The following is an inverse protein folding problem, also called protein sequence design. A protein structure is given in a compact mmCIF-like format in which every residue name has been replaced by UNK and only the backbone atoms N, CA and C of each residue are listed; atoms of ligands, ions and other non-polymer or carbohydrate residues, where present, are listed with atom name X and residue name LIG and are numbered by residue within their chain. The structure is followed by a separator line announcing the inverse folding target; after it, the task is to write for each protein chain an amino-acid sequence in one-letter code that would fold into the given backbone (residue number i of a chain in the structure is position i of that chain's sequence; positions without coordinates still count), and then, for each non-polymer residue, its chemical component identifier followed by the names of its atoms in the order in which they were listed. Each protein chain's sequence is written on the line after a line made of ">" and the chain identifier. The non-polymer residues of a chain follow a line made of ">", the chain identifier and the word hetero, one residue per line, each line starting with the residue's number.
data_IF_786412225540
#
_entry.id   IF_786412225540
#
_cell.length_a   1.000
_cell.length_b   1.000
_cell.length_c   1.000
_cell.angle_alpha   90.00
_cell.angle_beta   90.00
_cell.angle_gamma   90.00
#
_symmetry.space_group_name_H-M   'P 1'
#
loop_
_entity.id
_entity.type
_entity.pdbx_description
1 polymer ?
#
# COMPACT_ATOMS: atom_id res chain seq x y z
N UNK A 1 -45.96 24.60 13.46
CA UNK A 1 -44.14 24.42 12.76
C UNK A 1 -44.18 23.18 11.84
N UNK A 2 -42.91 23.41 11.44
CA UNK A 2 -42.30 22.50 10.77
C UNK A 2 -42.08 21.05 11.34
N UNK A 3 -42.61 19.96 11.01
CA UNK A 3 -41.45 19.20 11.98
C UNK A 3 -40.25 18.24 11.24
N UNK A 4 -39.38 17.76 11.95
CA UNK A 4 -37.85 17.29 11.57
C UNK A 4 -37.99 16.45 10.54
N UNK A 5 -37.06 16.05 9.41
CA UNK A 5 -36.86 15.39 9.04
C UNK A 5 -36.27 13.84 9.28
N UNK A 6 -37.29 12.22 9.97
CA UNK A 6 -36.42 11.15 10.32
C UNK A 6 -35.69 10.50 10.10
N UNK A 7 -35.41 10.64 8.71
CA UNK A 7 -34.50 9.87 7.58
C UNK A 7 -33.03 9.52 7.98
N UNK A 8 -32.20 8.77 7.81
CA UNK A 8 -30.70 8.14 7.87
C UNK A 8 -30.36 9.53 6.90
N UNK A 9 -29.42 9.72 7.54
CA UNK A 9 -28.00 10.60 6.96
C UNK A 9 -27.83 9.87 5.11
N UNK A 10 -27.93 10.70 4.52
CA UNK A 10 -27.44 10.05 3.06
C UNK A 10 -26.25 9.59 2.70
N UNK A 11 -25.05 10.62 3.52
CA UNK A 11 -23.70 10.20 3.99
C UNK A 11 -23.22 9.86 5.03
N UNK A 12 -23.17 8.75 5.52
CA UNK A 12 -22.19 8.51 6.96
C UNK A 12 -20.92 8.15 6.60
N UNK A 13 -20.06 8.24 7.70
CA UNK A 13 -19.01 8.07 7.85
C UNK A 13 -18.47 6.63 8.04
N UNK A 14 -19.29 5.80 8.44
CA UNK A 14 -19.17 4.56 8.84
C UNK A 14 -19.07 3.47 7.37
N UNK A 15 -19.88 4.38 6.32
CA UNK A 15 -19.18 3.83 5.02
C UNK A 15 -18.94 4.59 3.90
N UNK A 16 -18.96 5.80 4.13
CA UNK A 16 -18.47 6.82 3.52
C UNK A 16 -16.93 7.73 3.99
N UNK A 17 -16.01 7.40 4.38
CA UNK A 17 -15.04 8.04 4.44
C UNK A 17 -14.03 8.57 3.21
N UNK A 18 -14.34 9.49 2.58
CA UNK A 18 -13.58 10.41 1.91
C UNK A 18 -12.07 11.18 1.93
N UNK A 19 -11.67 11.26 3.37
CA UNK A 19 -10.38 11.01 3.97
C UNK A 19 -10.28 11.00 5.26
N UNK A 20 -9.75 9.05 4.93
CA UNK A 20 -9.42 8.61 5.93
C UNK A 20 -7.86 9.44 6.15
N UNK A 21 -7.98 9.36 7.97
CA UNK A 21 -6.80 9.55 8.31
C UNK A 21 -5.56 8.17 8.08
N UNK A 22 -4.74 8.83 6.98
CA UNK A 22 -3.75 7.76 6.97
C UNK A 22 -2.31 8.14 7.18
N UNK A 23 -0.90 7.67 7.13
CA UNK A 23 -0.11 7.80 7.66
C UNK A 23 0.87 7.71 6.15
N UNK A 24 0.73 8.50 5.14
CA UNK A 24 1.30 8.95 3.99
C UNK A 24 2.72 8.26 4.08
N UNK A 25 3.76 8.85 5.09
CA UNK A 25 5.23 8.84 4.99
C UNK A 25 5.26 7.19 5.62
N UNK A 26 4.77 6.95 6.44
CA UNK A 26 4.98 5.49 6.42
C UNK A 26 4.41 4.42 5.33
N UNK A 27 3.32 4.69 4.73
CA UNK A 27 2.97 4.10 3.62
C UNK A 27 4.18 4.53 2.22
N UNK A 28 4.24 5.33 1.94
CA UNK A 28 5.56 5.62 0.24
C UNK A 28 6.84 4.80 1.98
N UNK A 29 7.46 5.38 2.57
CA UNK A 29 8.10 4.34 3.29
C UNK A 29 8.62 2.75 2.79
N UNK A 30 7.40 2.42 3.06
CA UNK A 30 6.94 0.60 2.83
C UNK A 30 7.28 0.70 1.43
N UNK A 31 6.01 0.82 0.35
CA UNK A 31 6.34 0.86 -0.98
C UNK A 31 7.80 1.05 -1.54
N UNK A 32 8.77 2.10 -1.04
CA UNK A 32 9.92 2.40 -1.46
C UNK A 32 10.88 1.03 -0.79
N UNK A 33 10.72 0.40 0.07
CA UNK A 33 11.73 -0.30 0.82
C UNK A 33 11.06 -2.23 -0.51
N UNK A 34 9.84 -2.43 -0.69
CA UNK A 34 9.28 -3.22 -1.27
C UNK A 34 10.19 -3.18 -3.22
N UNK A 35 10.06 -2.39 -3.28
CA UNK A 35 10.76 -1.03 -4.44
C UNK A 35 12.21 -2.02 -4.54
N UNK A 36 12.99 -1.16 -3.62
CA UNK A 36 14.13 -1.75 -3.46
C UNK A 36 14.78 -3.06 -3.23
N UNK A 37 13.81 -4.01 -2.08
CA UNK A 37 13.66 -5.34 -2.45
C UNK A 37 13.75 -6.17 -3.95
N UNK A 38 12.78 -5.53 -4.34
CA UNK A 38 12.78 -5.99 -5.84
C UNK A 38 13.82 -5.95 -6.98
N UNK A 39 14.40 -4.62 -6.47
CA UNK A 39 16.08 -4.47 -7.32
C UNK A 39 16.64 -5.10 -7.14
N UNK A 40 16.91 -5.64 -5.83
CA UNK A 40 18.13 -6.51 -5.16
C UNK A 40 17.69 -7.98 -5.46
N UNK A 41 16.45 -8.73 -5.37
CA UNK A 41 16.06 -9.83 -6.51
C UNK A 41 16.76 -9.97 -7.87
N UNK A 42 16.29 -8.87 -8.74
CA UNK A 42 16.86 -8.94 -9.61
C UNK A 42 18.44 -8.78 -9.98
N UNK A 43 19.05 -8.34 -9.15
CA UNK A 43 20.76 -8.03 -9.22
C UNK A 43 21.43 -9.33 -8.75
N UNK A 44 20.77 -10.06 -7.80
CA UNK A 44 21.28 -10.81 -7.29
C UNK A 44 20.64 -12.40 -7.55
N UNK A 45 19.70 -12.27 -8.50
CA UNK A 45 19.28 -13.77 -9.27
C UNK A 45 20.47 -14.76 -9.93
N UNK A 46 20.67 -15.30 -9.11
CA UNK A 46 21.34 -16.75 -10.01
C UNK A 46 22.91 -16.12 -9.82
N UNK A 47 23.06 -15.31 -8.75
CA UNK A 47 24.73 -14.78 -8.98
C UNK A 47 25.34 -16.06 -8.53
N UNK A 48 25.12 -16.84 -7.46
CA UNK A 48 25.58 -17.83 -6.99
C UNK A 48 25.95 -19.05 -7.94
N UNK A 49 25.44 -19.33 -8.84
CA UNK A 49 24.87 -20.03 -10.05
C UNK A 49 26.66 -20.41 -10.65
N UNK A 50 27.85 -21.16 -10.24
CA UNK A 50 28.82 -21.43 -10.81
C UNK A 50 28.42 -22.11 -12.24
N UNK A 51 28.96 -21.97 -13.42
CA UNK A 51 28.87 -21.89 -14.85
C UNK A 51 29.67 -22.99 -14.75
N UNK A 52 29.04 -24.11 -15.84
CA UNK A 52 29.75 -24.74 -16.49
C UNK A 52 31.35 -24.85 -17.31
N UNK A 53 32.00 -25.83 -16.58
CA UNK A 53 33.58 -25.72 -16.84
C UNK A 53 34.41 -24.49 -16.07
N UNK A 54 33.63 -24.03 -15.01
CA UNK A 54 34.28 -23.29 -13.97
C UNK A 54 34.57 -24.48 -12.87
N UNK A 55 36.20 -24.10 -12.91
CA UNK A 55 36.56 -24.84 -10.93
C UNK A 55 36.97 -23.61 -10.82
#
# INVERSE_FOLDING_TARGET
>A
PPFPCLLPKEIDSIWFTVDKPCDDESELAKQERDYNQWLQQIETKDNTIVPIGKT
#
